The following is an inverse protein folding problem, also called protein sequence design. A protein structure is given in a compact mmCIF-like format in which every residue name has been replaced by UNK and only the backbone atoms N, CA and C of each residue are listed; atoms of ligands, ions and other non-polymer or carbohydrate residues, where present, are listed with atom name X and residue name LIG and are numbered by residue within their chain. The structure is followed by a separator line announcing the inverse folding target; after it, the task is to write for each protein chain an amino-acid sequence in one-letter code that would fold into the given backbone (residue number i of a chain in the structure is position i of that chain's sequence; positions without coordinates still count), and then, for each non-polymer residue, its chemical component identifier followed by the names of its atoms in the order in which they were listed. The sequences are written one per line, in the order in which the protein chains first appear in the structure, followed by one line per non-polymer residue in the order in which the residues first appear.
data_IF_134513105273
#
_entry.id   IF_134513105273
#
_cell.length_a   1.000
_cell.length_b   1.000
_cell.length_c   1.000
_cell.angle_alpha   90.00
_cell.angle_beta   90.00
_cell.angle_gamma   90.00
#
_symmetry.space_group_name_H-M   'P 1'
#
loop_
_entity.id
_entity.type
_entity.pdbx_description
1 polymer ?
#
# COMPACT_ATOMS: atom_id res chain seq x y z
N UNK A 1 16.52 2.29 15.40
CA UNK A 1 15.00 2.03 15.03
C UNK A 1 15.29 1.05 14.61
N UNK A 2 12.80 0.59 14.04
CA UNK A 2 12.99 -0.18 13.48
C UNK A 2 13.27 0.17 11.89
N UNK A 3 13.24 -1.01 10.88
CA UNK A 3 13.16 -0.71 9.50
C UNK A 3 12.35 -2.07 9.32
N UNK A 4 12.12 -1.63 7.69
CA UNK A 4 11.46 -2.34 7.08
C UNK A 4 12.86 -3.78 6.33
N UNK A 5 12.35 -4.90 6.45
CA UNK A 5 12.94 -5.72 5.85
C UNK A 5 13.40 -5.77 4.71
N UNK A 6 12.46 -5.04 3.19
CA UNK A 6 13.02 -4.77 2.15
C UNK A 6 12.58 -3.17 1.85
N UNK A 7 13.20 -2.16 0.85
CA UNK A 7 12.96 -1.36 1.10
C UNK A 7 13.17 -1.22 -0.55
N UNK A 8 12.16 -0.93 -1.46
CA UNK A 8 12.03 -0.82 -3.30
C UNK A 8 11.88 0.56 -3.28
N UNK A 9 12.02 0.97 -4.98
CA UNK A 9 12.34 2.25 -5.24
C UNK A 9 12.00 1.65 -6.76
N UNK A 10 11.12 2.86 -7.29
CA UNK A 10 11.06 3.00 -9.02
C UNK A 10 12.59 3.71 -9.39
N UNK A 11 12.62 4.37 -10.51
CA UNK A 11 13.94 4.45 -10.94
C UNK A 11 13.49 6.06 -11.30
N UNK A 12 12.32 5.91 -12.72
CA UNK A 12 12.38 6.98 -13.16
C UNK A 12 11.26 8.04 -11.80
N UNK A 13 11.89 9.59 -12.25
CA UNK A 13 10.96 10.24 -11.18
C UNK A 13 11.36 10.12 -9.15
N UNK A 14 11.95 8.81 -9.39
CA UNK A 14 12.51 8.54 -7.98
C UNK A 14 14.10 8.62 -7.71
N UNK A 15 14.86 7.48 -7.84
CA UNK A 15 16.41 8.15 -7.97
C UNK A 15 16.82 8.68 -8.57
N UNK A 16 15.95 8.98 -10.27
CA UNK A 16 16.40 10.23 -10.96
C UNK A 16 15.42 10.89 -11.89
N UNK A 17 15.76 12.33 -11.67
CA UNK A 17 14.26 13.08 -12.04
C UNK A 17 13.13 12.46 -13.59
N UNK A 18 14.26 12.27 -14.29
CA UNK A 18 13.15 12.36 -16.09
C UNK A 18 13.53 10.61 -16.27
N UNK A 19 12.75 10.21 -17.05
CA UNK A 19 12.90 9.18 -17.85
C UNK A 19 14.04 8.78 -18.55
N UNK A 20 14.52 7.37 -18.26
CA UNK A 20 15.91 7.29 -18.76
C UNK A 20 15.96 6.48 -20.45
N UNK A 21 15.05 7.55 -21.11
CA UNK A 21 14.89 7.07 -22.71
C UNK A 21 15.77 6.37 -23.47
N UNK A 22 15.36 5.07 -23.13
CA UNK A 22 16.56 4.03 -24.74
C UNK A 22 17.10 4.78 -26.03
N UNK A 23 15.57 5.99 -26.56
CA UNK A 23 15.75 6.26 -27.72
C UNK A 23 16.54 7.49 -27.81
N UNK A 24 16.85 8.25 -26.81
CA UNK A 24 17.33 9.77 -26.27
C UNK A 24 18.90 9.32 -26.35
N UNK A 25 19.33 9.15 -25.34
CA UNK A 25 20.38 8.33 -24.75
C UNK A 25 21.13 7.45 -26.28
N UNK A 26 22.32 7.25 -25.97
CA UNK A 26 23.25 6.39 -27.26
C UNK A 26 22.67 6.82 -28.63
N UNK A 27 21.94 7.86 -29.42
CA UNK A 27 20.95 7.99 -30.18
C UNK A 27 22.22 8.96 -31.43
N UNK A 28 23.00 9.03 -31.49
CA UNK A 28 23.80 9.35 -32.94
C UNK A 28 25.08 9.20 -33.15
N UNK A 29 25.48 8.69 -34.31
CA UNK A 29 26.94 8.28 -34.61
C UNK A 29 27.75 6.74 -33.67
N UNK A 30 28.50 6.44 -34.68
CA UNK A 30 29.13 4.95 -34.44
C UNK A 30 29.35 5.15 -32.88
N UNK A 31 28.91 4.36 -32.12
CA UNK A 31 28.94 3.97 -30.53
C UNK A 31 29.99 3.33 -31.05
N UNK A 32 31.22 3.14 -30.10
CA UNK A 32 32.04 1.53 -29.86
C UNK A 32 31.49 0.84 -28.89
N UNK A 33 31.33 -0.42 -29.92
CA UNK A 33 31.36 -1.85 -29.47
C UNK A 33 30.31 -1.73 -28.17
N UNK A 34 29.65 -1.13 -27.09
CA UNK A 34 28.55 -1.15 -26.36
C UNK A 34 27.87 0.01 -25.45
N UNK A 35 26.78 0.22 -25.84
CA UNK A 35 25.51 1.29 -26.02
C UNK A 35 26.00 1.72 -24.82
N UNK A 36 25.81 0.89 -23.87
CA UNK A 36 25.57 0.92 -22.10
C UNK A 36 26.81 1.55 -21.75
N UNK A 37 27.95 1.79 -22.36
CA UNK A 37 29.51 1.99 -21.90
C UNK A 37 29.37 3.74 -22.25
N UNK A 38 27.97 4.58 -22.82
CA UNK A 38 27.92 5.48 -23.23
C UNK A 38 27.64 6.50 -22.45
N UNK A 39 27.50 6.05 -20.96
CA UNK A 39 27.03 7.10 -19.70
C UNK A 39 28.08 6.83 -18.94
N UNK A 40 28.09 7.97 -18.52
CA UNK A 40 28.51 8.47 -17.83
C UNK A 40 28.48 9.62 -16.50
N UNK A 41 28.93 9.41 -15.02
CA UNK A 41 28.26 10.65 -14.31
C UNK A 41 29.12 12.27 -14.03
N UNK A 42 28.62 13.20 -13.86
CA UNK A 42 29.48 14.29 -14.12
C UNK A 42 28.24 15.16 -13.20
N UNK A 43 28.58 16.06 -11.74
CA UNK A 43 28.26 17.17 -11.25
C UNK A 43 26.86 16.07 -10.62
N UNK A 44 26.61 14.73 -9.74
CA UNK A 44 25.34 14.23 -9.84
C UNK A 44 24.41 14.22 -11.24
N UNK A 45 24.93 13.96 -12.48
CA UNK A 45 24.22 13.86 -13.49
C UNK A 45 24.41 12.45 -14.73
N UNK A 46 23.67 11.89 -14.56
CA UNK A 46 24.05 10.88 -15.49
C UNK A 46 23.56 11.09 -16.84
N UNK A 47 24.73 11.35 -17.80
CA UNK A 47 24.68 12.24 -18.79
C UNK A 47 25.20 10.99 -19.93
N UNK A 48 24.72 11.17 -21.20
CA UNK A 48 25.39 10.66 -22.53
C UNK A 48 26.82 11.32 -23.39
N UNK A 49 27.87 10.59 -22.72
CA UNK A 49 29.04 11.10 -23.52
C UNK A 49 29.29 11.58 -24.32
N UNK A 50 28.50 11.10 -25.72
CA UNK A 50 28.79 11.39 -26.81
C UNK A 50 27.63 12.63 -27.22
N UNK A 51 26.36 12.55 -26.40
CA UNK A 51 25.53 13.64 -26.67
C UNK A 51 25.13 14.25 -25.42
N UNK A 52 26.15 15.40 -24.60
CA UNK A 52 26.32 16.26 -23.49
C UNK A 52 25.02 16.90 -23.36
N UNK A 53 24.14 16.80 -23.74
CA UNK A 53 23.01 17.55 -23.73
C UNK A 53 21.94 16.71 -22.83
N UNK A 54 22.06 15.37 -23.07
CA UNK A 54 21.36 14.36 -23.11
C UNK A 54 21.47 14.02 -21.45
N UNK A 55 20.91 14.29 -20.55
CA UNK A 55 21.75 14.04 -19.32
C UNK A 55 20.36 13.96 -18.75
N UNK A 56 20.01 13.47 -17.42
CA UNK A 56 19.14 12.81 -16.41
C UNK A 56 19.83 13.39 -14.52
N UNK A 57 19.56 14.23 -14.15
CA UNK A 57 19.49 14.92 -12.71
C UNK A 57 19.34 13.64 -11.47
N UNK A 58 20.71 13.03 -10.87
CA UNK A 58 20.06 12.25 -9.80
C UNK A 58 19.54 12.84 -8.61
N UNK A 59 18.98 12.30 -7.91
CA UNK A 59 18.35 12.28 -6.38
C UNK A 59 19.48 13.24 -5.60
N UNK A 60 19.62 14.33 -4.52
CA UNK A 60 21.05 14.71 -4.51
C UNK A 60 20.99 13.89 -2.83
N UNK A 61 20.10 13.26 -2.05
CA UNK A 61 19.97 12.90 -0.88
C UNK A 61 19.92 10.90 -0.99
N UNK A 62 20.18 10.57 -3.00
CA UNK A 62 19.74 9.05 -2.77
C UNK A 62 21.12 8.09 -2.01
N UNK A 63 22.44 9.01 -2.28
CA UNK A 63 22.88 8.35 -1.53
C UNK A 63 23.30 8.03 0.26
N UNK A 64 23.03 9.13 0.38
CA UNK A 64 22.87 8.83 2.06
C UNK A 64 21.63 8.14 2.73
N UNK A 65 20.59 7.83 2.19
CA UNK A 65 19.41 7.04 1.57
C UNK A 65 19.38 5.57 1.65
N UNK A 66 20.69 5.34 0.63
CA UNK A 66 20.92 4.20 0.41
C UNK A 66 21.85 3.26 1.60
N UNK A 67 22.89 4.20 1.75
CA UNK A 67 24.06 4.11 2.60
C UNK A 67 23.48 3.87 4.30
N UNK A 68 22.25 4.69 4.73
CA UNK A 68 21.37 4.11 5.30
C UNK A 68 20.89 2.93 5.50
N UNK A 69 20.02 2.85 4.98
CA UNK A 69 19.50 1.14 4.22
C UNK A 69 20.76 0.40 4.74
N UNK A 70 21.80 0.39 3.98
CA UNK A 70 22.65 -0.58 4.28
C UNK A 70 23.34 -0.83 5.29
N UNK A 71 23.28 0.17 6.03
CA UNK A 71 23.96 0.32 7.61
C UNK A 71 22.74 -0.23 8.46
N UNK A 72 21.36 -0.45 8.19
CA UNK A 72 20.86 -0.68 8.73
C UNK A 72 20.52 -2.33 8.51
N UNK A 73 20.93 -2.95 7.57
CA UNK A 73 20.93 -4.58 7.13
C UNK A 73 19.82 -4.25 6.14
N UNK A 74 18.85 -3.46 5.68
CA UNK A 74 17.88 -3.16 4.72
C UNK A 74 17.95 -3.78 3.57
N UNK A 75 17.26 -4.83 3.15
CA UNK A 75 17.65 -5.67 1.33
C UNK A 75 16.67 -4.34 0.43
N UNK A 76 17.89 -3.92 -0.67
CA UNK A 76 17.20 -3.35 -1.58
C UNK A 76 16.78 -3.62 -2.58
N UNK A 77 15.45 -3.34 -2.99
CA UNK A 77 14.71 -3.82 -4.15
C UNK A 77 14.47 -2.41 -6.04
N UNK A 78 14.49 -2.79 -6.63
CA UNK A 78 14.23 -2.13 -7.71
C UNK A 78 13.17 -2.41 -8.16
N UNK A 79 11.64 -1.67 -8.50
CA UNK A 79 10.61 -2.10 -9.03
C UNK A 79 10.17 -0.88 -10.01
N UNK A 80 10.90 -1.13 -11.17
CA UNK A 80 10.12 -0.10 -12.15
C UNK A 80 9.35 -0.52 -13.59
N UNK A 81 8.74 0.41 -14.37
CA UNK A 81 8.18 0.11 -15.40
C UNK A 81 9.23 0.24 -16.78
N UNK A 82 10.37 0.59 -16.47
CA UNK A 82 11.11 1.31 -18.03
C UNK A 82 11.48 -0.03 -18.53
N UNK A 83 11.27 0.48 -20.16
CA UNK A 83 11.54 -0.94 -20.73
C UNK A 83 12.99 -1.24 -20.90
N UNK A 84 14.13 -0.41 -20.65
CA UNK A 84 15.42 -0.26 -20.70
C UNK A 84 16.47 -1.08 -19.81
N UNK A 85 15.60 -2.30 -18.92
CA UNK A 85 16.44 -2.90 -18.21
C UNK A 85 17.54 -3.08 -18.14
N UNK A 86 18.07 -4.19 -19.12
CA UNK A 86 19.30 -4.81 -19.42
C UNK A 86 18.97 -6.36 -19.93
N UNK A 87 19.33 -7.24 -20.67
CA UNK A 87 19.17 -8.25 -21.06
C UNK A 87 18.90 -9.51 -19.98
N UNK A 88 17.60 -10.39 -20.90
CA UNK A 88 17.89 -11.86 -20.67
C UNK A 88 18.07 -12.86 -19.49
N UNK A 89 16.88 -12.70 -18.78
CA UNK A 89 16.25 -14.09 -18.85
C UNK A 89 15.59 -14.45 -18.10
N UNK A 90 14.27 -14.33 -18.03
CA UNK A 90 12.41 -14.74 -17.69
C UNK A 90 11.94 -14.89 -18.33
N UNK A 91 11.61 -15.26 -19.25
CA UNK A 91 10.08 -15.53 -19.70
C UNK A 91 10.27 -16.83 -20.30
N UNK A 92 8.96 -17.53 -20.07
CA UNK A 92 8.86 -19.20 -20.34
C UNK A 92 9.31 -19.76 -21.40
N UNK A 93 9.30 -21.06 -21.62
CA UNK A 93 9.29 -21.86 -22.61
C UNK A 93 8.50 -21.31 -24.06
N UNK A 94 8.82 -21.87 -24.96
CA UNK A 94 8.92 -21.82 -26.36
C UNK A 94 8.76 -20.47 -27.50
N UNK A 95 9.81 -20.98 -28.28
CA UNK A 95 10.02 -20.81 -29.70
C UNK A 95 9.99 -19.33 -30.63
N UNK A 96 11.59 -19.39 -31.11
CA UNK A 96 11.85 -18.46 -32.04
C UNK A 96 12.46 -17.13 -31.52
N UNK A 97 13.76 -16.79 -31.44
CA UNK A 97 14.50 -15.91 -32.12
C UNK A 97 13.99 -14.75 -32.98
N UNK A 98 13.74 -13.44 -32.32
CA UNK A 98 14.20 -12.29 -32.28
C UNK A 98 15.41 -11.70 -31.64
N UNK A 99 16.59 -11.06 -31.69
CA UNK A 99 17.15 -10.46 -31.43
C UNK A 99 16.76 -8.95 -31.28
N UNK A 100 15.99 -8.67 -30.27
CA UNK A 100 15.77 -7.21 -29.98
C UNK A 100 17.02 -6.92 -29.00
N UNK A 101 17.63 -5.67 -29.40
CA UNK A 101 18.62 -4.49 -29.06
C UNK A 101 18.16 -4.11 -27.42
N UNK A 102 18.36 -5.08 -26.72
CA UNK A 102 17.78 -4.79 -25.07
C UNK A 102 18.89 -3.90 -24.64
N UNK A 103 19.36 -3.16 -24.52
CA UNK A 103 20.60 -2.17 -23.55
C UNK A 103 20.43 -1.79 -22.29
N UNK A 104 21.12 -2.30 -21.62
CA UNK A 104 21.31 -2.24 -20.18
C UNK A 104 21.17 -0.59 -19.70
N UNK A 105 20.61 0.17 -20.34
CA UNK A 105 20.57 1.40 -19.21
C UNK A 105 20.84 2.14 -17.68
N UNK A 106 19.38 1.08 -17.14
CA UNK A 106 19.03 0.87 -15.93
C UNK A 106 19.91 0.79 -15.00
N UNK A 107 20.56 -0.57 -15.26
CA UNK A 107 21.33 -1.52 -14.43
C UNK A 107 23.07 -0.56 -14.81
N UNK A 108 23.15 -0.25 -15.34
CA UNK A 108 24.42 0.59 -16.28
C UNK A 108 24.42 2.22 -14.72
N UNK A 109 23.46 2.58 -15.28
CA UNK A 109 22.77 3.67 -14.47
C UNK A 109 23.19 3.55 -12.95
N UNK A 110 22.74 2.31 -12.27
CA UNK A 110 22.68 2.10 -11.00
C UNK A 110 24.49 1.75 -10.96
N UNK A 111 25.15 1.25 -11.66
CA UNK A 111 26.20 0.76 -11.56
C UNK A 111 26.85 2.04 -11.60
N UNK A 112 26.68 3.25 -12.24
CA UNK A 112 27.76 4.54 -12.00
C UNK A 112 27.32 5.30 -10.51
N UNK A 113 26.22 4.89 -9.86
CA UNK A 113 26.10 5.12 -8.75
C UNK A 113 26.98 4.70 -7.51
N UNK A 114 27.99 5.31 -7.32
CA UNK A 114 28.87 4.98 -6.21
C UNK A 114 28.34 5.03 -4.80
N UNK A 115 28.21 4.55 -4.00
CA UNK A 115 27.48 4.39 -2.47
C UNK A 115 28.28 4.70 -1.64
N UNK A 116 28.36 4.93 -0.19
CA UNK A 116 29.65 4.63 0.57
C UNK A 116 28.69 3.37 1.34
N UNK A 117 29.17 2.27 1.74
CA UNK A 117 28.91 1.24 2.60
C UNK A 117 29.91 1.16 4.31
N UNK A 118 28.41 2.04 5.29
CA UNK A 118 29.35 2.34 6.20
C UNK A 118 29.34 1.15 7.11
N UNK A 119 29.15 -0.22 6.66
CA UNK A 119 30.01 -1.29 7.58
C UNK A 119 30.71 -2.03 7.16
N UNK A 120 31.38 -1.60 5.58
CA UNK A 120 32.54 -2.09 4.82
C UNK A 120 33.71 -0.75 5.67
N UNK A 121 33.24 0.36 4.89
CA UNK A 121 34.28 1.45 5.18
C UNK A 121 34.78 1.69 3.32
N UNK A 122 33.81 0.75 2.72
CA UNK A 122 34.19 0.99 1.25
C UNK A 122 33.28 1.85 0.40
N UNK A 123 33.24 2.72 -0.68
CA UNK A 123 32.48 2.85 -1.64
C UNK A 123 32.27 2.04 -3.19
N UNK A 124 30.94 1.64 -3.32
CA UNK A 124 30.88 0.43 -3.70
C UNK A 124 29.49 1.01 -4.75
N UNK A 125 29.44 0.59 -6.13
CA UNK A 125 28.10 1.03 -6.82
C UNK A 125 26.52 0.42 -6.34
N UNK A 126 25.63 0.77 -6.56
CA UNK A 126 24.55 1.08 -5.87
C UNK A 126 23.83 -0.20 -6.55
N UNK A 127 24.56 -0.98 -7.75
CA UNK A 127 23.89 -2.27 -7.87
C UNK A 127 24.20 -3.08 -7.67
N UNK A 128 25.18 -3.53 -6.34
CA UNK A 128 25.98 -4.43 -5.66
C UNK A 128 25.44 -4.56 -4.55
N UNK A 129 24.16 -3.75 -4.60
CA UNK A 129 23.15 -3.40 -3.21
C UNK A 129 21.69 -4.45 -3.26
N UNK A 130 21.59 -3.81 -4.63
CA UNK A 130 20.44 -4.24 -5.07
C UNK A 130 20.09 -5.47 -5.11
N UNK A 131 19.21 -6.40 -4.57
CA UNK A 131 18.77 -8.02 -4.12
C UNK A 131 17.72 -8.56 -4.99
N UNK A 132 16.78 -7.36 -5.07
CA UNK A 132 15.63 -7.79 -6.02
C UNK A 132 15.23 -6.21 -7.61
N UNK A 133 15.73 -6.86 -8.54
CA UNK A 133 16.15 -6.38 -9.82
C UNK A 133 14.50 -6.35 -10.72
N UNK A 134 13.50 -5.79 -10.39
CA UNK A 134 12.37 -6.45 -11.06
C UNK A 134 12.24 -4.70 -12.28
N UNK A 135 12.77 -4.50 -13.22
CA UNK A 135 12.12 -3.76 -14.30
C UNK A 135 12.11 -4.11 -15.63
N UNK A 136 10.36 -3.55 -15.64
CA UNK A 136 9.42 -4.67 -17.20
C UNK A 136 8.36 -3.57 -17.01
N UNK A 137 7.85 -3.40 -18.20
CA UNK A 137 6.86 -2.65 -18.37
C UNK A 137 5.51 -3.48 -18.02
N UNK A 138 5.12 -3.40 -16.54
CA UNK A 138 3.86 -4.36 -16.02
C UNK A 138 3.31 -3.96 -15.04
N UNK A 139 2.43 -3.95 -14.52
CA UNK A 139 2.05 -3.44 -13.09
C UNK A 139 2.70 -3.93 -11.67
N UNK A 140 3.26 -2.51 -10.59
CA UNK A 140 3.90 -2.65 -9.80
C UNK A 140 3.66 -4.36 -8.83
N UNK A 141 2.10 -4.12 -8.95
CA UNK A 141 1.40 -5.67 -8.77
C UNK A 141 2.67 -6.76 -8.74
N UNK A 142 3.18 -7.36 -10.39
CA UNK A 142 3.44 -8.14 -10.42
C UNK A 142 5.22 -8.35 -10.40
N UNK A 143 5.97 -7.11 -10.02
CA UNK A 143 6.71 -6.76 -9.32
C UNK A 143 7.12 -7.75 -8.08
N UNK A 144 5.69 -6.94 -7.20
CA UNK A 144 6.05 -7.00 -5.66
C UNK A 144 5.60 -8.87 -5.74
N UNK A 145 4.83 -9.34 -6.17
CA UNK A 145 4.56 -10.76 -6.37
C UNK A 145 5.79 -11.30 -6.77
N UNK A 146 6.69 -11.10 -7.39
CA UNK A 146 8.06 -11.68 -7.61
C UNK A 146 8.96 -11.47 -6.76
N UNK A 147 8.63 -10.40 -6.09
CA UNK A 147 9.82 -9.67 -5.06
C UNK A 147 9.37 -10.44 -3.51
N UNK A 148 7.93 -10.61 -3.29
CA UNK A 148 7.47 -11.93 -2.35
C UNK A 148 8.01 -13.51 -2.74
N UNK A 149 7.64 -13.66 -3.66
CA UNK A 149 8.00 -15.15 -4.37
C UNK A 149 9.49 -15.65 -3.60
N UNK A 150 10.20 -14.60 -4.22
CA UNK A 150 11.95 -14.76 -4.44
C UNK A 150 12.33 -14.61 -2.63
N UNK A 151 11.83 -13.33 -1.95
CA UNK A 151 12.32 -13.40 -1.00
C UNK A 151 11.52 -14.08 0.41
N UNK A 152 10.65 -14.68 0.35
CA UNK A 152 9.70 -14.59 1.18
C UNK A 152 9.14 -13.99 2.15
N UNK A 153 9.33 -12.14 2.15
CA UNK A 153 8.92 -11.34 3.00
C UNK A 153 7.83 -11.21 2.53
N UNK A 154 7.00 -11.19 4.08
CA UNK A 154 5.83 -10.27 3.51
C UNK A 154 5.20 -8.79 3.48
N UNK A 155 4.31 -8.74 2.70
CA UNK A 155 4.18 -7.08 2.10
C UNK A 155 4.40 -6.33 2.94
N UNK A 156 3.93 -6.46 4.12
CA UNK A 156 3.36 -5.33 4.99
C UNK A 156 4.62 -5.53 5.70
N UNK A 157 5.88 -5.56 5.57
CA UNK A 157 7.68 -5.64 5.88
C UNK A 157 8.26 -5.18 5.35
N UNK A 158 7.58 -4.50 3.81
CA UNK A 158 8.14 -4.01 2.83
C UNK A 158 7.78 -2.24 2.66
N UNK A 159 9.16 -1.69 2.35
CA UNK A 159 8.74 -0.13 2.22
C UNK A 159 8.91 0.19 0.33
N UNK A 160 8.06 1.10 -0.20
CA UNK A 160 7.57 1.36 -1.51
C UNK A 160 7.79 3.03 -1.74
N UNK A 161 8.96 3.16 -2.43
CA UNK A 161 8.99 4.54 -2.82
C UNK A 161 8.18 4.81 -4.68
N UNK A 162 8.09 5.67 -4.83
CA UNK A 162 7.48 5.74 -6.23
C UNK A 162 6.77 7.12 -6.40
N UNK A 163 7.22 7.89 -7.84
CA UNK A 163 6.51 8.97 -8.09
C UNK A 163 4.89 9.03 -8.48
N UNK A 164 4.73 8.10 -9.44
CA UNK A 164 3.44 7.94 -9.80
C UNK A 164 2.43 7.56 -8.74
N UNK A 165 1.07 8.46 -8.66
CA UNK A 165 0.24 8.06 -7.46
C UNK A 165 -0.48 6.69 -7.65
N UNK A 166 -0.65 6.30 -9.15
CA UNK A 166 -1.31 5.01 -9.74
C UNK A 166 -0.84 3.85 -8.93
N UNK A 167 0.49 3.97 -8.43
CA UNK A 167 1.59 2.65 -8.23
C UNK A 167 1.21 2.66 -6.54
N UNK A 168 0.21 3.36 -5.81
CA UNK A 168 -0.33 3.43 -4.45
C UNK A 168 -1.04 2.06 -5.00
N UNK A 169 -1.64 1.51 -6.06
CA UNK A 169 -2.70 0.25 -6.11
C UNK A 169 -1.68 -0.79 -5.29
N UNK A 170 -0.70 -0.69 -5.30
CA UNK A 170 0.14 -1.82 -4.37
C UNK A 170 -0.17 -1.74 -2.69
N UNK A 171 0.21 -0.78 -2.24
CA UNK A 171 -0.51 -0.31 -0.74
C UNK A 171 -2.25 -0.61 -0.98
N UNK A 172 -2.66 -0.45 -1.64
CA UNK A 172 -4.32 -1.12 -1.90
C UNK A 172 -3.87 -2.62 -1.87
N UNK A 173 -3.70 -3.14 -3.06
CA UNK A 173 -4.09 -4.93 -3.37
C UNK A 173 -3.28 -5.44 -2.41
N UNK A 174 -2.00 -5.38 -2.01
CA UNK A 174 -1.08 -6.14 -1.72
C UNK A 174 -0.49 -5.73 -0.06
N UNK A 175 -0.75 -4.65 0.39
CA UNK A 175 -0.54 -4.12 1.55
C UNK A 175 0.55 -4.07 2.16
N UNK A 176 1.49 -3.49 1.22
CA UNK A 176 2.86 -3.32 1.53
C UNK A 176 2.63 -1.34 1.81
N UNK A 177 3.99 -0.97 2.39
CA UNK A 177 3.29 0.54 2.70
C UNK A 177 4.37 1.51 1.59
N UNK A 178 3.35 2.31 1.53
CA UNK A 178 3.42 3.14 -0.39
C UNK A 178 3.84 4.61 0.14
N UNK A 179 5.08 5.08 -0.52
CA UNK A 179 5.46 5.94 -0.31
C UNK A 179 5.36 7.03 -1.32
N UNK A 180 4.31 8.28 -1.74
CA UNK A 180 4.68 9.03 -2.68
C UNK A 180 5.62 9.77 -2.67
N UNK A 181 6.34 10.10 -3.63
CA UNK A 181 7.75 10.75 -4.42
C UNK A 181 6.99 11.97 -4.69
N UNK A 182 7.34 13.53 -4.37
CA UNK A 182 6.83 14.31 -5.39
C UNK A 182 7.02 14.65 -6.69
N UNK A 183 6.96 14.78 -7.62
CA UNK A 183 7.08 14.54 -8.74
C UNK A 183 7.79 15.92 -9.54
N UNK A 184 9.21 16.17 -8.37
CA UNK A 184 9.54 17.46 -8.27
C UNK A 184 11.16 17.12 -9.44
N UNK A 185 12.05 18.13 -9.61
CA UNK A 185 13.41 17.87 -10.38
C UNK A 185 14.40 17.60 -8.97
N UNK A 186 14.02 17.12 -7.78
CA UNK A 186 14.66 16.39 -7.27
C UNK A 186 14.82 14.79 -6.53
N UNK A 187 13.81 14.59 -7.19
CA UNK A 187 13.42 13.11 -7.03
C UNK A 187 13.37 12.93 -5.43
N UNK A 188 13.63 11.58 -5.34
CA UNK A 188 13.34 10.89 -3.45
C UNK A 188 14.30 12.12 -2.69
N UNK A 189 13.56 12.85 -1.87
CA UNK A 189 14.42 13.31 -0.53
C UNK A 189 14.70 13.09 0.93
N UNK A 190 15.57 13.63 1.63
CA UNK A 190 15.78 13.13 3.12
C UNK A 190 13.68 12.42 3.80
N UNK A 191 13.34 13.87 3.33
CA UNK A 191 12.12 14.16 4.14
C UNK A 191 11.30 13.53 3.97
N UNK A 192 11.31 13.10 2.34
CA UNK A 192 10.06 12.10 2.22
C UNK A 192 10.43 10.24 2.59
N UNK A 193 11.69 10.11 2.49
CA UNK A 193 12.36 8.77 3.11
C UNK A 193 11.93 8.91 4.26
N UNK A 194 12.41 9.54 5.38
CA UNK A 194 12.25 9.60 6.95
C UNK A 194 10.51 9.63 6.87
N UNK A 195 10.08 10.45 6.19
CA UNK A 195 8.30 9.88 6.53
C UNK A 195 7.35 8.75 5.94
N UNK A 196 7.97 7.65 4.99
CA UNK A 196 7.82 6.84 4.57
C UNK A 196 8.39 5.80 5.58
N UNK A 197 9.65 5.67 6.20
CA UNK A 197 9.67 5.04 7.74
C UNK A 197 8.73 5.51 8.36
N UNK A 198 8.39 6.38 8.90
CA UNK A 198 7.61 6.91 10.01
C UNK A 198 6.58 5.98 9.44
N UNK A 199 5.87 6.35 8.20
CA UNK A 199 4.11 5.75 8.20
C UNK A 199 4.41 3.96 8.04
N UNK A 200 5.82 3.60 7.76
CA UNK A 200 5.95 2.23 7.76
C UNK A 200 5.80 1.59 9.51
N UNK A 201 6.68 2.41 10.31
CA UNK A 201 6.82 2.32 11.73
C UNK A 201 5.42 2.08 12.22
N UNK A 202 4.54 2.85 11.64
CA UNK A 202 2.70 3.17 12.48
C UNK A 202 2.89 2.02 12.03
N UNK A 203 2.35 1.86 10.65
CA UNK A 203 1.75 0.36 10.00
C UNK A 203 2.48 -1.14 10.96
N UNK A 204 3.56 -0.93 11.52
CA UNK A 204 4.21 -1.76 12.01
C UNK A 204 3.16 -2.24 13.96
N UNK A 205 2.82 -1.11 14.17
CA UNK A 205 1.15 -1.25 15.43
C UNK A 205 0.17 -1.77 15.08
N UNK A 206 -0.52 -1.62 13.80
CA UNK A 206 -0.96 -2.86 13.48
C UNK A 206 -1.06 -4.32 13.26
N UNK A 207 -0.10 -4.31 13.88
CA UNK A 207 0.39 -5.82 14.37
C UNK A 207 -0.67 -6.33 15.54
N UNK A 208 -1.43 -7.51 15.33
CA UNK A 208 -2.08 -8.64 16.40
C UNK A 208 -0.90 -8.79 17.08
N UNK A 209 -0.48 -8.85 18.26
CA UNK A 209 0.44 -9.94 18.47
C UNK A 209 -0.16 -11.48 18.89
N UNK A 210 0.95 -12.29 18.19
CA UNK A 210 0.73 -13.43 18.79
C UNK A 210 -0.21 -14.37 18.23
N UNK A 211 0.06 -15.60 17.26
CA UNK A 211 -0.44 -16.55 17.34
C UNK A 211 -0.72 -17.71 18.41
N UNK A 212 0.74 -17.14 19.12
CA UNK A 212 0.64 -18.52 20.26
C UNK A 212 0.75 -17.37 22.07
N UNK A 213 0.00 -16.19 22.11
CA UNK A 213 -0.65 -15.96 23.28
C UNK A 213 -1.37 -17.06 23.76
N UNK A 214 -1.38 -17.40 25.06
CA UNK A 214 -2.17 -18.56 26.01
C UNK A 214 -4.01 -17.56 25.62
N UNK A 215 -4.26 -18.17 26.90
CA UNK A 215 -6.08 -17.49 27.58
C UNK A 215 -5.74 -15.92 27.51
N UNK A 216 -6.30 -15.50 26.76
CA UNK A 216 -6.61 -14.09 25.85
C UNK A 216 -5.91 -13.14 26.45
N UNK A 217 -4.63 -12.61 26.53
CA UNK A 217 -4.16 -11.75 27.33
C UNK A 217 -4.21 -10.48 27.34
N UNK A 218 -5.18 -9.71 26.60
CA UNK A 218 -6.44 -8.37 26.69
C UNK A 218 -7.59 -8.72 26.83
N UNK A 219 -8.01 -8.44 28.73
CA UNK A 219 -9.34 -9.29 28.54
C UNK A 219 -10.78 -8.15 28.85
N UNK A 220 -9.82 -7.49 28.28
CA UNK A 220 -11.44 -5.80 28.72
C UNK A 220 -11.66 -6.16 26.98
N UNK A 221 -12.16 -6.85 26.02
CA UNK A 221 -12.73 -7.03 25.01
C UNK A 221 -14.03 -6.80 25.60
N UNK A 222 -14.79 -5.75 24.28
CA UNK A 222 -16.06 -5.35 23.71
C UNK A 222 -15.91 -5.57 23.10
N UNK A 223 -17.83 -6.03 22.67
CA UNK A 223 -18.59 -5.92 21.42
C UNK A 223 -19.07 -4.64 20.57
N UNK A 224 -18.25 -4.54 19.61
CA UNK A 224 -18.41 -3.59 18.85
C UNK A 224 -19.70 -3.72 17.55
N UNK A 225 -20.15 -4.25 17.33
CA UNK A 225 -21.11 -5.38 16.70
C UNK A 225 -21.29 -6.29 16.07
N UNK A 226 -22.06 -6.35 14.25
CA UNK A 226 -22.08 -7.87 14.34
C UNK A 226 -21.85 -7.41 12.63
N UNK A 227 -21.35 -8.45 11.93
CA UNK A 227 -20.42 -8.30 10.47
C UNK A 227 -21.14 -9.75 9.78
N UNK A 228 -21.17 -9.49 8.36
CA UNK A 228 -21.37 -10.78 7.61
C UNK A 228 -19.87 -11.55 7.22
N UNK A 229 -19.34 -12.03 7.28
CA UNK A 229 -18.60 -12.55 7.00
C UNK A 229 -18.12 -14.23 6.31
N UNK A 230 -17.80 -14.50 5.64
CA UNK A 230 -17.59 -16.26 5.68
C UNK A 230 -16.17 -16.46 6.46
N UNK A 231 -16.38 -18.16 6.75
CA UNK A 231 -16.03 -18.98 7.65
C UNK A 231 -13.80 -18.64 7.83
N UNK A 232 -13.70 -18.36 6.53
CA UNK A 232 -12.27 -18.27 6.32
C UNK A 232 -11.75 -17.06 6.50
N UNK A 233 -12.52 -15.97 5.89
CA UNK A 233 -11.97 -14.51 5.79
C UNK A 233 -11.95 -14.39 7.94
N UNK A 234 -13.25 -14.96 8.13
CA UNK A 234 -13.18 -14.63 9.96
C UNK A 234 -12.26 -15.47 10.73
N UNK A 235 -11.52 -16.88 10.37
CA UNK A 235 -10.60 -17.37 10.91
C UNK A 235 -9.18 -15.92 10.94
N UNK A 236 -9.27 -15.66 9.28
CA UNK A 236 -8.17 -14.24 9.03
C UNK A 236 -8.29 -13.36 10.35
N UNK A 237 -9.24 -13.04 10.66
CA UNK A 237 -9.35 -12.20 11.47
C UNK A 237 -8.58 -12.51 12.69
N UNK A 238 -9.76 -13.27 13.12
CA UNK A 238 -8.83 -14.10 14.63
C UNK A 238 -7.63 -14.32 14.95
N UNK A 239 -7.07 -14.89 13.83
CA UNK A 239 -5.57 -14.79 13.67
C UNK A 239 -4.37 -13.63 14.05
N UNK A 240 -5.18 -12.81 13.60
CA UNK A 240 -4.79 -11.38 13.72
C UNK A 240 -4.13 -10.44 12.56
N UNK A 241 -4.25 -11.52 10.85
CA UNK A 241 -3.70 -11.30 10.19
C UNK A 241 -3.90 -10.06 9.60
N UNK A 242 -3.06 -9.22 9.00
CA UNK A 242 -3.14 -8.00 8.77
C UNK A 242 -4.03 -8.10 7.24
N UNK A 243 -3.69 -6.97 6.23
CA UNK A 243 -4.54 -7.05 4.95
C UNK A 243 -4.20 -8.20 4.15
N UNK A 244 -4.87 -8.76 3.22
CA UNK A 244 -4.10 -10.19 2.54
C UNK A 244 -5.30 -9.39 0.97
N UNK A 245 -4.58 -10.06 -0.08
CA UNK A 245 -5.01 -10.39 -1.19
C UNK A 245 -6.74 -10.51 -1.44
N UNK A 246 -7.36 -9.50 -1.92
CA UNK A 246 -8.26 -9.58 -1.80
C UNK A 246 -9.34 -8.97 -2.79
N UNK A 247 -10.69 -9.04 -3.41
CA UNK A 247 -11.18 -8.39 -4.64
C UNK A 247 -11.62 -6.97 -3.65
N UNK A 248 -11.81 -6.49 -2.39
CA UNK A 248 -12.02 -5.84 -1.49
C UNK A 248 -11.11 -4.52 -1.69
N UNK A 249 -10.83 -3.58 -1.97
CA UNK A 249 -10.22 -2.14 -1.81
C UNK A 249 -9.73 -1.87 -0.32
N UNK A 250 -8.92 -1.98 0.48
CA UNK A 250 -9.26 -1.50 1.62
C UNK A 250 -7.34 -1.33 2.94
N UNK A 251 -6.72 0.12 2.52
CA UNK A 251 -5.79 0.22 2.24
C UNK A 251 -5.18 -0.01 3.29
N UNK A 252 -5.18 -0.26 4.57
CA UNK A 252 -4.59 -1.15 5.55
C UNK A 252 -5.57 -2.02 6.36
N UNK A 253 -5.06 -3.36 6.48
CA UNK A 253 -5.65 -4.51 7.48
C UNK A 253 -6.86 -4.55 6.11
N UNK A 254 -8.52 -4.35 7.16
CA UNK A 254 -9.65 -4.94 6.85
C UNK A 254 -10.80 -3.89 6.79
N UNK A 255 -11.61 -3.99 5.16
CA UNK A 255 -12.81 -3.09 5.12
C UNK A 255 -13.82 -3.91 5.83
N UNK A 256 -14.96 -3.34 6.59
CA UNK A 256 -15.78 -4.38 7.04
C UNK A 256 -17.03 -3.23 7.06
N UNK A 257 -17.98 -4.11 7.08
CA UNK A 257 -19.62 -3.48 7.20
C UNK A 257 -19.97 -4.24 8.14
N UNK A 258 -19.78 -3.20 9.66
CA UNK A 258 -20.69 -3.55 11.27
C UNK A 258 -21.96 -2.78 11.17
N UNK A 259 -22.82 -3.62 11.27
CA UNK A 259 -23.81 -3.29 12.22
C UNK A 259 -24.10 -3.33 13.45
N UNK A 260 -24.82 -2.33 14.41
CA UNK A 260 -25.44 -2.59 15.41
C UNK A 260 -26.65 -3.37 15.67
N UNK A 261 -27.07 -3.86 15.10
CA UNK A 261 -28.00 -5.24 14.97
C UNK A 261 -27.74 -5.75 14.02
N UNK A 262 -27.45 -7.40 14.77
CA UNK A 262 -27.37 -8.98 13.70
C UNK A 262 -28.40 -8.76 12.49
N UNK A 263 -29.53 -7.86 13.17
CA UNK A 263 -30.93 -8.12 11.45
C UNK A 263 -29.95 -7.21 10.41
N UNK A 264 -29.65 -6.42 10.81
CA UNK A 264 -29.17 -5.39 9.48
C UNK A 264 -27.78 -6.25 9.16
N UNK A 265 -26.96 -6.89 9.86
CA UNK A 265 -25.96 -7.78 9.20
C UNK A 265 -26.50 -8.86 8.17
N UNK A 266 -27.45 -9.39 8.91
CA UNK A 266 -28.33 -10.36 7.90
C UNK A 266 -28.57 -9.83 6.83
N UNK A 267 -29.18 -8.53 6.31
CA UNK A 267 -29.52 -8.17 5.24
C UNK A 267 -28.77 -8.08 4.27
N UNK A 268 -27.36 -7.91 4.70
CA UNK A 268 -25.81 -7.60 4.05
C UNK A 268 -25.46 -9.41 3.66
N UNK A 269 -25.66 -10.15 4.57
CA UNK A 269 -25.57 -11.81 4.06
C UNK A 269 -26.39 -12.27 2.64
N UNK A 270 -27.79 -11.91 3.02
CA UNK A 270 -28.41 -12.23 1.79
C UNK A 270 -28.44 -11.35 0.66
N UNK A 271 -27.90 -10.13 0.66
CA UNK A 271 -27.74 -9.58 -0.38
C UNK A 271 -26.30 -10.32 -1.40
N UNK A 272 -25.42 -10.67 -0.28
CA UNK A 272 -24.78 -11.27 -1.09
C UNK A 272 -24.82 -12.75 -1.26
N UNK A 273 -25.92 -13.54 -1.08
CA UNK A 273 -26.29 -14.81 -1.21
C UNK A 273 -27.25 -14.89 -2.54
N UNK A 274 -28.04 -13.71 -2.47
CA UNK A 274 -28.35 -13.19 -3.89
C UNK A 274 -27.90 -13.07 -5.28
N UNK A 275 -26.29 -12.10 -4.95
CA UNK A 275 -25.08 -12.09 -6.03
C UNK A 275 -24.49 -13.86 -6.46
N UNK A 276 -24.28 -14.32 -5.17
CA UNK A 276 -23.60 -15.81 -5.22
C UNK A 276 -24.78 -17.06 -4.23
N UNK A 277 -25.09 -17.87 -4.99
CA UNK A 277 -25.87 -18.71 -4.04
C UNK A 277 -24.81 -19.66 -3.04
N UNK A 278 -23.48 -19.98 -3.62
CA UNK A 278 -22.57 -20.40 -2.97
C UNK A 278 -21.71 -19.72 -1.65
N UNK A 279 -22.10 -18.58 -1.81
CA UNK A 279 -21.55 -17.89 -1.06
C UNK A 279 -21.75 -18.09 0.39
N UNK A 280 -20.69 -18.88 1.16
CA UNK A 280 -20.70 -19.01 2.80
C UNK A 280 -20.56 -18.46 3.86
N UNK A 281 -21.59 -17.02 3.80
CA UNK A 281 -21.36 -16.22 4.75
C UNK A 281 -22.22 -16.61 5.84
N UNK A 282 -21.77 -16.28 7.29
CA UNK A 282 -21.98 -15.98 8.25
C UNK A 282 -22.57 -14.76 9.30
N UNK A 283 -22.82 -14.29 10.37
CA UNK A 283 -23.26 -13.40 10.64
C UNK A 283 -22.59 -13.85 12.09
N UNK A 284 -21.38 -12.91 12.37
CA UNK A 284 -20.47 -13.05 13.38
C UNK A 284 -20.82 -11.92 14.59
N UNK A 285 -20.52 -11.85 15.60
CA UNK A 285 -20.26 -10.96 16.68
C UNK A 285 -18.91 -10.35 16.48
N UNK A 286 -18.67 -9.14 16.45
CA UNK A 286 -17.22 -8.43 16.36
C UNK A 286 -16.79 -7.65 17.37
N UNK A 287 -15.74 -8.28 18.06
CA UNK A 287 -15.24 -8.11 19.07
C UNK A 287 -13.78 -6.65 19.02
N UNK A 288 -13.83 -5.77 19.77
CA UNK A 288 -12.15 -5.39 19.92
C UNK A 288 -11.82 -6.18 21.14
N UNK A 289 -10.64 -6.11 20.98
CA UNK A 289 -9.44 -7.36 22.34
C UNK A 289 -9.57 -6.45 23.46
N UNK A 290 -9.51 -5.19 23.25
CA UNK A 290 -8.79 -4.21 24.42
C UNK A 290 -9.85 -2.97 24.15
N UNK A 291 -11.02 -2.34 24.90
CA UNK A 291 -11.56 -1.60 24.64
C UNK A 291 -10.91 -0.38 25.04
N UNK A 292 -9.88 -0.29 25.97
CA UNK A 292 -9.14 1.15 26.22
C UNK A 292 -8.30 1.22 25.23
N UNK A 293 -7.35 0.39 24.91
CA UNK A 293 -6.46 0.76 23.23
C UNK A 293 -7.49 1.16 22.67
N UNK A 294 -8.54 0.38 22.23
CA UNK A 294 -9.43 0.76 20.75
C UNK A 294 -10.36 2.22 21.28
N UNK A 295 -10.70 2.59 22.22
CA UNK A 295 -11.35 4.25 22.58
C UNK A 295 -10.02 5.26 22.44
N UNK A 296 -8.69 5.00 22.75
CA UNK A 296 -7.57 5.84 22.53
C UNK A 296 -6.87 6.05 21.03
N UNK A 297 -7.38 4.90 20.23
CA UNK A 297 -7.56 5.03 19.06
C UNK A 297 -7.82 6.60 18.06
N UNK A 298 -7.33 6.95 17.46
CA UNK A 298 -7.30 7.58 16.12
C UNK A 298 -8.60 7.07 15.46
N UNK A 299 -9.99 7.97 15.52
CA UNK A 299 -10.83 7.58 14.60
C UNK A 299 -11.83 8.89 13.97
N UNK A 300 -12.31 8.78 12.78
CA UNK A 300 -12.56 9.61 11.61
C UNK A 300 -14.23 8.92 11.21
N UNK A 301 -14.71 10.06 11.34
CA UNK A 301 -16.11 9.73 10.67
C UNK A 301 -16.43 10.62 9.64
N UNK A 302 -16.84 9.84 8.56
CA UNK A 302 -16.98 10.39 7.23
C UNK A 302 -18.52 10.45 6.56
N UNK A 303 -18.59 11.80 6.74
CA UNK A 303 -20.56 11.91 6.43
C UNK A 303 -20.69 11.55 5.07
N UNK A 304 -22.24 10.91 5.05
CA UNK A 304 -22.80 10.53 3.50
C UNK A 304 -22.41 11.63 2.32
N UNK A 305 -23.42 12.90 3.14
CA UNK A 305 -23.46 14.03 2.12
C UNK A 305 -22.52 14.80 1.79
N UNK A 306 -21.29 14.63 1.94
CA UNK A 306 -20.15 15.47 1.51
C UNK A 306 -19.37 15.51 0.45
N UNK A 307 -18.85 16.46 -0.33
CA UNK A 307 -18.38 16.54 -1.58
C UNK A 307 -16.88 16.19 -1.22
N UNK A 308 -16.64 16.41 0.02
CA UNK A 308 -14.99 15.70 0.23
C UNK A 308 -14.70 14.54 0.56
N UNK A 309 -15.76 13.52 -0.03
CA UNK A 309 -15.51 11.92 0.20
C UNK A 309 -15.82 10.92 -1.11
N UNK A 310 -16.12 11.89 -2.34
CA UNK A 310 -16.61 11.77 -3.10
C UNK A 310 -15.16 11.25 -4.38
N UNK A 311 -14.89 10.10 -5.08
CA UNK A 311 -14.30 9.83 -6.07
C UNK A 311 -14.91 9.94 -7.16
N UNK A 312 -14.47 10.27 -8.52
CA UNK A 312 -15.03 9.54 -9.89
C UNK A 312 -14.59 8.70 -10.31
N UNK A 313 -14.93 7.41 -9.72
CA UNK A 313 -14.55 6.47 -10.14
C UNK A 313 -14.65 5.98 -11.89
N UNK A 314 -15.99 6.74 -12.33
CA UNK A 314 -16.17 6.07 -13.66
C UNK A 314 -15.41 7.16 -14.77
N UNK A 315 -15.41 8.54 -14.75
CA UNK A 315 -14.24 9.18 -15.31
C UNK A 315 -13.31 9.27 -15.14
N UNK A 316 -12.44 9.12 -14.14
CA UNK A 316 -11.26 9.61 -13.64
C UNK A 316 -10.33 8.08 -14.47
N UNK A 317 -8.83 8.56 -14.90
CA UNK A 317 -7.92 7.48 -15.10
C UNK A 317 -7.23 7.34 -13.31
N UNK A 318 -6.75 5.88 -13.32
CA UNK A 318 -6.05 5.59 -12.10
C UNK A 318 -4.87 6.59 -11.64
N UNK A 319 -4.31 6.91 -12.23
CA UNK A 319 -3.60 8.61 -11.25
C UNK A 319 -4.12 9.64 -10.92
N UNK A 320 -5.66 9.79 -12.12
CA UNK A 320 -6.75 10.88 -11.01
C UNK A 320 -7.32 10.39 -9.86
N UNK A 321 -7.67 8.83 -9.86
CA UNK A 321 -8.19 8.42 -8.66
C UNK A 321 -7.39 8.40 -7.43
N UNK A 322 -6.16 8.16 -7.50
CA UNK A 322 -5.10 7.94 -6.74
C UNK A 322 -4.63 9.37 -5.72
N UNK A 323 -4.30 10.14 -6.76
CA UNK A 323 -4.31 11.61 -6.27
C UNK A 323 -5.34 12.53 -5.87
N UNK A 324 -6.50 12.07 -6.16
CA UNK A 324 -7.47 12.38 -5.60
C UNK A 324 -7.52 11.26 -3.79
N UNK A 325 -7.18 10.32 -3.97
CA UNK A 325 -7.33 9.76 -2.69
C UNK A 325 -6.09 10.35 -1.87
N UNK A 326 -4.65 10.49 -2.35
CA UNK A 326 -3.94 10.86 -1.52
C UNK A 326 -4.09 12.47 -1.33
N UNK A 327 -4.67 13.27 -1.66
CA UNK A 327 -5.35 14.90 -1.33
C UNK A 327 -6.47 14.65 -0.13
N UNK A 328 -7.18 13.56 -0.46
CA UNK A 328 -8.40 13.20 0.43
C UNK A 328 -7.47 12.99 2.04
N UNK A 329 -6.40 11.91 1.84
CA UNK A 329 -5.74 11.41 3.29
C UNK A 329 -5.21 13.10 4.02
N UNK A 330 -4.94 14.02 3.16
CA UNK A 330 -3.72 14.67 3.81
C UNK A 330 -5.00 15.91 4.25
N UNK A 331 -6.27 15.90 3.66
CA UNK A 331 -7.28 16.77 4.19
C UNK A 331 -8.17 15.74 5.45
N UNK A 332 -7.70 14.40 5.51
CA UNK A 332 -8.47 13.86 6.80
C UNK A 332 -7.46 14.26 7.84
N UNK A 333 -6.58 14.10 7.35
CA UNK A 333 -4.94 14.26 8.72
C UNK A 333 -5.18 15.68 9.38
N UNK A 334 -5.21 16.83 8.22
CA UNK A 334 -5.52 18.27 8.64
C UNK A 334 -6.85 18.33 9.72
N UNK A 335 -8.01 18.02 9.30
CA UNK A 335 -9.40 18.14 9.56
C UNK A 335 -9.44 17.16 10.63
N UNK A 336 -8.80 16.31 11.01
CA UNK A 336 -9.12 15.37 12.26
C UNK A 336 -8.03 15.50 12.98
N UNK A 337 -6.98 15.90 12.80
CA UNK A 337 -5.69 15.91 13.61
C UNK A 337 -5.21 14.66 13.86
N UNK A 338 -5.22 13.84 13.42
CA UNK A 338 -4.79 12.49 13.25
C UNK A 338 -3.86 12.25 12.05
N UNK A 339 -3.48 10.63 12.64
CA UNK A 339 -2.30 10.15 10.94
C UNK A 339 -2.49 8.90 10.90
N UNK A 340 -2.52 8.43 9.90
CA UNK A 340 -2.42 6.94 10.11
C UNK A 340 -1.58 6.01 10.88
N UNK A 341 -2.47 4.60 11.07
CA UNK A 341 -3.68 4.46 10.86
C UNK A 341 -4.79 5.17 11.87
N UNK A 342 -6.00 4.61 11.24
CA UNK A 342 -6.77 5.57 12.02
C UNK A 342 -8.33 4.21 11.70
N UNK A 343 -9.15 4.69 12.76
CA UNK A 343 -10.56 3.85 12.16
C UNK A 343 -11.07 4.49 11.13
N UNK A 344 -11.76 4.85 10.02
CA UNK A 344 -12.60 4.81 9.69
C UNK A 344 -14.36 4.87 9.58
N UNK A 345 -15.16 5.63 10.07
CA UNK A 345 -16.79 5.24 10.28
C UNK A 345 -16.64 5.56 9.05
N UNK A 346 -18.53 5.32 8.13
CA UNK A 346 -19.13 6.07 7.62
C UNK A 346 -20.19 5.16 7.39
N UNK A 347 -20.99 6.29 6.95
CA UNK A 347 -22.69 5.27 6.55
C UNK A 347 -22.90 4.71 5.56
N UNK A 348 -23.46 3.79 5.18
CA UNK A 348 -24.02 3.08 4.35
C UNK A 348 -25.45 3.88 3.38
N UNK A 349 -25.25 4.12 2.47
CA UNK A 349 -25.95 5.16 1.81
C UNK A 349 -27.24 4.43 1.64
N UNK A 350 -27.43 2.99 1.16
CA UNK A 350 -29.29 2.51 1.62
C UNK A 350 -29.59 2.03 3.30
N UNK A 351 -29.07 2.98 3.87
CA UNK A 351 -29.36 2.57 5.19
C UNK A 351 -30.89 3.21 5.45
N UNK A 352 -31.87 3.99 4.16
CA UNK A 352 -33.09 4.03 4.91
C UNK A 352 -33.85 2.99 4.22
N UNK A 353 -33.45 2.11 2.94
CA UNK A 353 -33.91 0.84 2.41
C UNK A 353 -33.81 -0.44 3.60
N UNK A 354 -32.18 -0.55 3.79
CA UNK A 354 -31.97 -1.42 5.24
C UNK A 354 -33.23 -1.38 6.71
N UNK A 355 -33.87 0.02 7.25
CA UNK A 355 -34.25 0.45 7.66
C UNK A 355 -35.60 -0.37 7.90
N UNK A 356 -36.37 -0.47 6.38
CA UNK A 356 -37.90 -0.95 6.21
C UNK A 356 -37.71 -2.16 5.92
N UNK A 357 -36.44 -2.86 5.82
CA UNK A 357 -36.33 -3.86 5.01
C UNK A 357 -36.45 -4.64 6.51
N UNK A 358 -35.66 -4.63 7.31
CA UNK A 358 -35.49 -5.26 8.63
C UNK A 358 -37.25 -5.06 9.56
N UNK A 359 -37.81 -3.92 9.54
CA UNK A 359 -39.37 -3.73 9.98
C UNK A 359 -39.97 -4.94 9.22
N UNK A 360 -39.93 -5.25 7.97
CA UNK A 360 -40.68 -6.21 6.94
C UNK A 360 -40.55 -7.64 6.95
N UNK A 361 -39.56 -8.13 8.17
CA UNK A 361 -39.09 -9.13 7.79
C UNK A 361 -39.58 -10.14 9.14
N UNK A 362 -40.45 -11.33 8.59
CA UNK A 362 -41.19 -12.24 9.55
C UNK A 362 -40.17 -13.51 10.22
N UNK A 363 -38.59 -13.68 9.38
CA UNK A 363 -38.33 -14.49 9.98
C UNK A 363 -37.74 -15.17 10.96
N UNK A 364 -38.20 -13.88 12.44
CA UNK A 364 -37.33 -14.34 13.62
C UNK A 364 -38.27 -14.34 14.09
N UNK A 365 -39.25 -14.47 14.71
CA UNK A 365 -40.47 -15.16 15.43
C UNK A 365 -40.35 -16.23 16.06
N UNK A 366 -39.52 -17.12 15.18
CA UNK A 366 -38.71 -18.52 16.15
C UNK A 366 -37.35 -18.32 16.44
N UNK A 367 -36.70 -17.27 16.18
CA UNK A 367 -35.61 -17.09 16.71
C UNK A 367 -34.93 -15.76 17.73
N UNK A 368 -36.30 -15.34 18.31
CA UNK A 368 -36.12 -14.33 18.84
C UNK A 368 -36.39 -14.95 20.57
N UNK A 369 -36.48 -16.29 20.75
CA UNK A 369 -37.20 -16.50 21.87
C UNK A 369 -35.54 -16.87 22.79
N UNK A 370 -34.46 -16.95 22.08
CA UNK A 370 -33.16 -17.18 22.59
C UNK A 370 -32.42 -16.10 22.93
N UNK A 371 -32.22 -15.34 22.13
CA UNK A 371 -32.13 -13.43 22.32
C UNK A 371 -32.42 -12.22 23.23
N UNK A 372 -33.05 -12.52 24.10
CA UNK A 372 -34.20 -11.39 24.93
C UNK A 372 -33.40 -10.49 25.53
N UNK A 373 -32.00 -11.06 26.08
CA UNK A 373 -31.30 -9.93 26.91
C UNK A 373 -30.28 -8.90 25.63
N UNK A 374 -29.97 -7.99 26.25
CA UNK A 374 -28.81 -7.30 25.26
C UNK A 374 -29.42 -6.47 24.17
N UNK A 375 -29.80 -5.75 24.10
CA UNK A 375 -30.25 -4.10 23.56
C UNK A 375 -28.98 -3.01 23.97
N UNK A 376 -27.74 -3.61 23.41
CA UNK A 376 -27.41 -2.38 22.65
C UNK A 376 -27.55 -1.33 21.89
N UNK A 377 -28.33 -0.10 22.34
CA UNK A 377 -28.85 0.76 21.50
C UNK A 377 -27.16 0.94 21.20
N UNK A 378 -26.60 1.38 20.43
CA UNK A 378 -25.26 2.48 19.32
C UNK A 378 -26.03 3.63 20.04
N UNK A 379 -25.98 4.22 21.48
CA UNK A 379 -25.97 5.09 21.97
C UNK A 379 -25.45 6.43 21.38
N UNK A 380 -26.50 7.36 21.49
CA UNK A 380 -25.86 8.83 21.20
C UNK A 380 -25.13 9.20 21.55
N UNK A 381 -24.85 8.75 22.67
CA UNK A 381 -23.35 8.95 23.87
C UNK A 381 -21.96 8.32 22.47
N UNK A 382 -22.10 7.60 22.22
CA UNK A 382 -20.55 6.86 21.10
C UNK A 382 -21.08 7.79 19.97
N UNK A 383 -21.85 7.75 19.49
CA UNK A 383 -22.48 8.64 17.77
C UNK A 383 -21.65 10.53 18.67
N UNK A 384 -22.05 10.79 19.79
CA UNK A 384 -21.73 12.41 19.86
C UNK A 384 -19.96 12.45 20.37
N UNK A 385 -19.54 10.94 21.04
CA UNK A 385 -18.10 10.94 21.28
C UNK A 385 -17.07 11.02 19.98
N UNK A 386 -17.96 10.33 18.58
CA UNK A 386 -17.45 9.95 17.60
C UNK A 386 -17.45 11.57 17.07
N UNK A 387 -18.83 12.53 17.07
CA UNK A 387 -19.19 13.61 16.43
C UNK A 387 -18.41 14.86 16.91
N UNK A 388 -17.73 14.54 18.20
CA UNK A 388 -16.91 15.69 19.16
C UNK A 388 -15.82 16.16 18.57
N UNK A 389 -15.24 15.20 17.58
CA UNK A 389 -14.04 15.64 17.10
C UNK A 389 -14.09 15.76 15.37
N UNK A 390 -15.22 15.83 14.90
CA UNK A 390 -15.22 15.99 13.66
C UNK A 390 -16.00 17.59 13.43
N UNK A 391 -15.91 18.69 13.88
CA UNK A 391 -16.63 19.80 13.87
C UNK A 391 -16.73 20.89 15.33
N UNK A 392 -15.91 21.88 14.67
CA UNK A 392 -16.17 23.22 15.34
C UNK A 392 -15.57 23.49 13.86
#
# INVERSE_FOLDING_TARGET
MAYPRIVAFDLDGTLWHTWLDGTKFGCKGCVSNTLEDNLEIVENKIRDKKNKPVRVKVSDDIYNIISDLIGNRVRIAIASRNTHKSLSLYSSKSVCFQRMNVNPRCDRALWLLNVFDPRTHQWRPLSDYVVYNEIYNESKRIHFERIKEYSGVEYHNMLFFDDQAANSEVEMWQGLTFQKVSHSSLGLMLGEYLHGLEVWRRNQYMRCPMPNAGPDPLPNRRLIGYIGTDWYTGQRYSEGMRRLKSSRPSRWGWGMYVADNPEMAAFFVRWGRESDPDINIYICRLFVRDFEIFRQMDKVWVAEDGSIHRTDNHHSTDEQIAESQIRRDKLIARTFRVEKPYVLFSRHHWMREMQSFARASTFLRDYHEKFRDWNIQWNAETERDMRRHSWD
#
